data_IF_000360678370
#
_entry.id   IF_000360678370
#
_cell.length_a   1.000
_cell.length_b   1.000
_cell.length_c   1.000
_cell.angle_alpha   90.00
_cell.angle_beta   90.00
_cell.angle_gamma   90.00
#
_symmetry.space_group_name_H-M   'P 1'
#
loop_
_entity.id
_entity.type
_entity.pdbx_description
1 polymer ?
#
# COMPACT_ATOMS: atom_id res chain seq x y z
N UNK A 1 -8.76 22.26 1.68
CA UNK A 1 -8.92 21.46 0.61
C UNK A 1 -9.80 22.59 -0.21
N UNK A 2 -9.71 22.67 -1.71
CA UNK A 2 -10.43 23.53 -2.54
C UNK A 2 -10.73 22.87 -3.63
N UNK A 3 -11.61 22.54 -4.24
CA UNK A 3 -12.24 21.60 -5.03
C UNK A 3 -13.44 22.11 -5.67
N UNK A 4 -13.81 20.85 -7.10
CA UNK A 4 -15.03 21.35 -7.47
C UNK A 4 -15.46 19.78 -8.02
N UNK A 5 -16.63 19.82 -8.01
CA UNK A 5 -17.69 18.47 -8.72
C UNK A 5 -18.55 18.78 -9.99
N UNK A 6 -18.93 17.79 -10.12
CA UNK A 6 -19.92 18.06 -11.37
C UNK A 6 -20.18 16.85 -11.90
N UNK A 7 -21.68 16.66 -12.21
CA UNK A 7 -21.84 15.22 -12.69
C UNK A 7 -21.95 15.67 -14.05
N UNK A 8 -21.18 14.92 -15.69
CA UNK A 8 -21.09 15.28 -16.83
C UNK A 8 -21.61 14.53 -17.25
N UNK A 9 -22.44 14.97 -18.62
CA UNK A 9 -23.36 13.87 -19.73
C UNK A 9 -24.78 13.36 -18.56
N UNK A 10 -25.21 12.51 -19.94
CA UNK A 10 -26.55 12.14 -19.39
C UNK A 10 -27.05 10.47 -19.53
N UNK A 11 -27.79 9.73 -18.72
CA UNK A 11 -28.21 8.75 -18.62
C UNK A 11 -27.05 7.68 -18.16
N UNK A 12 -27.01 6.83 -19.42
CA UNK A 12 -26.03 5.58 -19.37
C UNK A 12 -24.35 6.49 -19.52
N UNK A 13 -24.34 7.38 -20.10
CA UNK A 13 -22.92 7.80 -20.00
C UNK A 13 -22.39 9.07 -18.65
N UNK A 14 -23.28 9.69 -18.30
CA UNK A 14 -23.18 10.40 -16.78
C UNK A 14 -21.94 9.77 -15.92
N UNK A 15 -21.39 11.16 -15.74
CA UNK A 15 -20.02 10.78 -15.47
C UNK A 15 -20.10 11.65 -14.09
N UNK A 16 -19.70 11.05 -12.59
CA UNK A 16 -18.89 11.81 -12.05
C UNK A 16 -17.38 12.48 -12.22
N UNK A 17 -17.29 13.77 -12.27
CA UNK A 17 -16.12 14.45 -12.22
C UNK A 17 -16.13 15.53 -10.71
N UNK A 18 -14.43 15.49 -10.29
CA UNK A 18 -14.26 16.01 -9.45
C UNK A 18 -12.41 16.97 -9.86
N UNK A 19 -11.97 17.74 -9.12
CA UNK A 19 -10.95 17.93 -9.47
C UNK A 19 -10.49 18.86 -7.86
N UNK A 20 -9.51 18.33 -7.09
CA UNK A 20 -9.25 18.81 -6.03
C UNK A 20 -7.61 19.47 -6.24
N UNK A 21 -7.14 20.60 -6.17
CA UNK A 21 -6.07 21.40 -5.77
C UNK A 21 -5.56 21.02 -4.21
N UNK A 22 -3.91 20.28 -4.31
CA UNK A 22 -3.54 20.25 -2.88
C UNK A 22 -2.19 20.52 -3.20
N UNK A 23 -1.35 20.78 -2.37
CA UNK A 23 -0.02 20.97 -2.32
C UNK A 23 0.99 21.24 -4.07
N UNK A 24 -0.06 22.34 -4.43
CA UNK A 24 0.73 22.38 -6.42
C UNK A 24 0.25 21.19 -7.36
N UNK A 25 -0.74 20.77 -6.44
CA UNK A 25 -1.18 19.49 -7.32
C UNK A 25 -2.61 19.67 -7.62
N UNK A 26 -3.03 19.15 -9.18
CA UNK A 26 -4.55 18.87 -8.74
C UNK A 26 -4.90 17.46 -9.30
N UNK A 27 -5.44 17.08 -7.89
CA UNK A 27 -6.15 15.72 -8.41
C UNK A 27 -7.29 15.54 -9.31
N UNK A 28 -7.38 14.84 -10.16
CA UNK A 28 -8.63 14.24 -10.75
C UNK A 28 -9.09 13.02 -10.45
N UNK A 29 -10.53 13.10 -10.32
CA UNK A 29 -11.69 12.04 -10.09
C UNK A 29 -12.24 12.02 -11.63
N UNK A 30 -12.44 10.58 -11.94
CA UNK A 30 -13.86 10.60 -12.42
C UNK A 30 -14.31 8.95 -12.40
N UNK A 31 -15.69 9.43 -12.41
CA UNK A 31 -16.28 7.75 -11.47
C UNK A 31 -17.45 7.76 -12.59
N UNK A 32 -17.88 6.46 -13.50
CA UNK A 32 -18.72 5.80 -14.12
C UNK A 32 -19.56 4.85 -13.25
N UNK A 33 -20.22 4.50 -13.84
CA UNK A 33 -21.46 2.93 -13.60
C UNK A 33 -22.50 2.64 -14.79
N UNK A 34 -22.61 1.45 -14.34
CA UNK A 34 -23.95 1.11 -15.29
C UNK A 34 -25.05 1.89 -15.00
N UNK A 35 -25.29 1.63 -13.76
CA UNK A 35 -26.37 2.15 -12.83
C UNK A 35 -25.77 3.45 -12.65
N UNK A 36 -25.89 4.93 -13.40
CA UNK A 36 -25.09 6.10 -12.73
C UNK A 36 -25.68 6.51 -11.90
N UNK A 37 -27.05 6.82 -11.66
CA UNK A 37 -28.26 7.21 -10.60
C UNK A 37 -28.15 6.65 -9.58
N UNK A 38 -28.00 5.02 -9.23
CA UNK A 38 -28.05 4.77 -7.76
C UNK A 38 -26.40 4.98 -7.31
N UNK A 39 -25.10 4.68 -8.29
CA UNK A 39 -23.86 4.86 -7.66
C UNK A 39 -23.14 6.00 -7.32
N UNK A 40 -24.48 7.23 -8.04
CA UNK A 40 -23.32 8.67 -7.72
C UNK A 40 -23.06 9.10 -6.43
N UNK A 41 -23.86 9.01 -5.66
CA UNK A 41 -23.98 9.52 -4.33
C UNK A 41 -22.68 8.55 -3.22
N UNK A 42 -22.67 7.29 -3.99
CA UNK A 42 -21.26 6.68 -3.37
C UNK A 42 -19.89 7.38 -4.60
N UNK A 43 -20.09 7.57 -5.23
CA UNK A 43 -18.86 8.05 -6.06
C UNK A 43 -18.60 9.89 -5.74
N UNK A 44 -19.81 10.53 -4.80
CA UNK A 44 -19.34 11.63 -4.59
C UNK A 44 -19.08 11.80 -2.95
N UNK A 45 -19.49 10.63 -2.09
CA UNK A 45 -18.56 10.09 -1.24
C UNK A 45 -17.55 9.87 -1.11
N UNK A 46 -16.93 9.35 -2.32
CA UNK A 46 -15.61 8.94 -2.06
C UNK A 46 -14.58 10.12 -2.76
N UNK A 47 -15.32 11.04 -3.63
CA UNK A 47 -14.65 12.22 -4.06
C UNK A 47 -14.23 13.11 -2.34
N UNK A 48 -15.58 13.30 -1.35
CA UNK A 48 -15.44 13.97 -0.19
C UNK A 48 -14.87 13.10 0.58
N UNK A 49 -14.45 11.67 0.51
CA UNK A 49 -13.47 11.06 1.44
C UNK A 49 -11.76 11.88 1.05
N UNK A 50 -10.99 11.97 0.20
CA UNK A 50 -10.00 12.60 0.06
C UNK A 50 -9.70 13.69 1.05
N UNK A 51 -8.63 13.61 1.39
CA UNK A 51 -8.38 14.06 2.60
C UNK A 51 -6.91 14.55 2.48
N UNK A 52 -5.93 14.97 2.83
CA UNK A 52 -4.55 15.58 3.79
C UNK A 52 -4.63 14.38 4.24
N UNK A 53 -2.82 13.30 4.16
CA UNK A 53 -2.37 12.83 5.48
C UNK A 53 -2.39 13.39 6.97
N UNK A 54 -3.05 13.12 7.86
CA UNK A 54 -3.14 13.32 8.77
C UNK A 54 -1.31 13.63 9.60
N UNK A 55 -0.82 14.04 10.18
CA UNK A 55 1.17 14.44 10.76
C UNK A 55 1.23 13.43 11.46
N UNK A 56 -0.01 13.00 12.65
CA UNK A 56 0.18 11.63 13.42
C UNK A 56 -0.05 10.29 12.34
N UNK A 57 -0.60 10.10 11.12
CA UNK A 57 -0.90 8.85 10.31
C UNK A 57 0.49 8.29 9.71
N UNK A 58 1.38 9.94 9.59
CA UNK A 58 2.90 9.67 9.12
C UNK A 58 3.51 8.82 9.96
N UNK A 59 3.54 8.82 11.45
CA UNK A 59 4.47 8.06 11.89
C UNK A 59 4.12 7.01 12.04
N UNK A 60 2.70 6.30 11.91
CA UNK A 60 2.32 4.70 12.05
C UNK A 60 2.75 4.60 11.22
N UNK A 61 3.46 4.75 9.90
CA UNK A 61 3.36 3.96 8.50
C UNK A 61 5.21 4.00 8.55
N UNK A 62 6.01 3.51 8.98
CA UNK A 62 7.25 3.09 8.86
C UNK A 62 7.20 1.64 7.90
N UNK A 63 6.68 2.01 6.72
CA UNK A 63 6.23 0.63 5.91
C UNK A 63 7.35 -0.66 6.06
N UNK A 64 6.93 -1.94 6.19
CA UNK A 64 8.32 -2.81 5.98
C UNK A 64 8.95 -2.62 4.69
N UNK A 65 10.00 -2.79 4.82
CA UNK A 65 10.86 -2.63 3.36
C UNK A 65 11.78 -4.04 3.49
N UNK A 66 12.22 -4.56 1.83
CA UNK A 66 13.43 -5.16 1.83
C UNK A 66 14.38 -4.05 2.11
N UNK A 67 15.37 -5.26 2.72
CA UNK A 67 16.95 -4.78 2.74
C UNK A 67 17.21 -6.42 2.33
N UNK A 68 18.95 -6.56 1.81
CA UNK A 68 19.64 -7.37 1.45
C UNK A 68 20.85 -7.61 2.31
N UNK A 69 20.63 -8.52 3.30
CA UNK A 69 22.12 -8.16 4.03
C UNK A 69 22.91 -9.77 3.38
N UNK A 70 24.32 -10.10 3.92
CA UNK A 70 24.95 -11.00 3.46
C UNK A 70 24.96 -11.72 4.66
N UNK A 71 24.67 -13.14 5.15
CA UNK A 71 24.24 -14.25 5.94
C UNK A 71 25.54 -14.59 6.79
N UNK A 72 25.34 -13.40 8.12
CA UNK A 72 26.65 -13.90 9.19
C UNK A 72 26.71 -15.36 9.35
N UNK A 73 28.13 -15.76 10.01
CA UNK A 73 28.43 -16.79 10.20
C UNK A 73 27.54 -17.35 11.48
N UNK A 74 26.92 -18.70 11.26
CA UNK A 74 25.95 -19.69 12.23
C UNK A 74 24.65 -18.87 12.37
N UNK A 75 24.39 -17.85 11.25
CA UNK A 75 23.05 -17.25 11.58
C UNK A 75 22.05 -18.63 10.50
N UNK A 76 21.24 -19.02 11.15
CA UNK A 76 19.80 -19.54 11.15
C UNK A 76 18.81 -18.61 10.45
N UNK A 77 18.07 -19.06 10.05
CA UNK A 77 16.24 -18.33 9.51
C UNK A 77 15.62 -17.99 10.89
N UNK A 78 16.03 -18.72 11.89
CA UNK A 78 15.41 -18.69 13.06
C UNK A 78 15.89 -17.61 14.28
N UNK A 79 17.18 -17.39 13.90
CA UNK A 79 18.13 -16.52 14.40
C UNK A 79 17.94 -14.64 13.60
N UNK A 80 17.95 -15.26 12.13
CA UNK A 80 17.82 -13.86 11.59
C UNK A 80 16.28 -12.96 11.52
N UNK A 81 15.15 -14.32 12.04
CA UNK A 81 13.76 -13.70 11.91
C UNK A 81 13.26 -13.27 13.20
N UNK A 82 14.25 -13.30 14.06
CA UNK A 82 13.64 -12.92 15.62
C UNK A 82 13.89 -11.59 15.69
N UNK A 83 14.70 -10.68 14.80
CA UNK A 83 14.91 -9.76 14.86
C UNK A 83 14.02 -8.44 13.49
N UNK A 84 12.64 -9.46 13.20
CA UNK A 84 11.29 -9.14 12.29
C UNK A 84 10.38 -9.33 13.00
N UNK A 85 9.87 -8.02 12.96
CA UNK A 85 8.77 -7.07 13.37
C UNK A 85 7.30 -7.89 13.09
N UNK A 86 7.08 -8.62 12.54
CA UNK A 86 5.85 -9.41 11.83
C UNK A 86 5.37 -11.08 12.35
N UNK A 87 4.21 -10.87 12.52
CA UNK A 87 3.50 -12.49 12.60
C UNK A 87 4.25 -13.38 11.29
N UNK A 88 4.66 -14.68 12.11
CA UNK A 88 4.93 -15.59 11.27
C UNK A 88 6.40 -15.37 10.71
N UNK A 89 7.33 -14.87 11.34
CA UNK A 89 8.44 -14.22 10.43
C UNK A 89 9.49 -15.10 10.17
N UNK A 90 9.68 -16.21 10.92
CA UNK A 90 10.05 -17.35 10.24
C UNK A 90 10.00 -17.86 8.83
N UNK A 91 8.60 -18.30 9.09
CA UNK A 91 7.97 -18.82 7.60
C UNK A 91 7.76 -17.67 6.45
N UNK A 92 7.61 -16.56 6.89
CA UNK A 92 7.75 -15.85 5.70
C UNK A 92 9.32 -15.44 5.34
N UNK A 93 9.96 -15.39 6.12
CA UNK A 93 11.40 -15.10 5.99
C UNK A 93 11.74 -16.37 4.64
N UNK A 94 11.69 -17.37 5.07
CA UNK A 94 11.74 -18.62 4.17
C UNK A 94 11.35 -18.23 2.69
N UNK A 95 10.10 -17.87 2.75
CA UNK A 95 8.92 -18.35 1.71
C UNK A 95 9.59 -16.99 0.99
N UNK A 96 10.26 -16.03 1.51
CA UNK A 96 10.56 -14.46 0.92
C UNK A 96 11.84 -14.76 0.44
N UNK A 97 12.72 -16.13 0.72
CA UNK A 97 14.11 -15.97 0.52
C UNK A 97 14.36 -17.81 -0.46
N UNK A 98 12.84 -18.28 -1.10
CA UNK A 98 12.60 -19.50 -1.78
C UNK A 98 13.48 -21.02 -0.59
N UNK A 99 13.57 -20.60 0.84
CA UNK A 99 13.46 -21.66 1.59
C UNK A 99 12.22 -22.30 2.11
N UNK A 100 11.70 -22.07 1.58
CA UNK A 100 10.48 -23.24 2.19
C UNK A 100 10.52 -24.78 1.87
N UNK A 101 9.91 -25.15 3.06
CA UNK A 101 9.12 -25.06 4.37
C UNK A 101 9.99 -25.10 5.52
N UNK A 102 11.77 -25.55 5.30
CA UNK A 102 12.88 -25.88 6.07
C UNK A 102 14.44 -25.31 6.00
N UNK A 103 14.42 -24.77 4.49
CA UNK A 103 15.73 -24.84 4.15
C UNK A 103 16.20 -23.43 5.11
N UNK A 104 17.71 -23.65 5.11
CA UNK A 104 18.81 -22.81 6.01
C UNK A 104 19.61 -22.13 4.89
N UNK A 105 20.18 -20.45 5.12
CA UNK A 105 20.72 -20.21 3.85
C UNK A 105 22.41 -20.56 4.66
N UNK A 106 23.21 -19.96 3.32
CA UNK A 106 24.82 -20.57 3.70
C UNK A 106 25.34 -19.24 3.95
N UNK A 107 26.18 -19.67 4.76
CA UNK A 107 26.90 -18.03 5.47
C UNK A 107 27.57 -17.38 3.93
N UNK A 108 27.67 -15.79 4.02
CA UNK A 108 28.00 -15.32 2.97
C UNK A 108 26.74 -14.84 1.61
N UNK A 109 26.41 -15.71 2.03
CA UNK A 109 25.11 -15.72 0.47
C UNK A 109 24.49 -14.43 0.92
N UNK A 110 23.85 -13.68 -0.08
CA UNK A 110 22.68 -12.48 -0.26
C UNK A 110 21.00 -13.28 0.02
N UNK A 111 20.89 -12.68 1.76
CA UNK A 111 19.29 -13.04 2.30
C UNK A 111 18.56 -11.56 1.96
N UNK A 112 17.40 -11.50 1.75
CA UNK A 112 15.99 -10.89 1.98
C UNK A 112 15.79 -10.51 2.86
N UNK A 113 15.66 -9.48 3.72
CA UNK A 113 14.93 -9.41 5.51
C UNK A 113 14.30 -8.37 5.23
N UNK A 114 13.13 -8.19 5.90
CA UNK A 114 12.27 -7.52 6.49
C UNK A 114 12.35 -6.58 7.48
N UNK A 115 12.02 -5.41 7.56
CA UNK A 115 12.69 -4.55 8.46
C UNK A 115 11.34 -3.39 8.50
#
# INVERSE_FOLDING_TARGET
LKGYTAVAGSGANARRLAVIDYNGLSYLFEGSATDFASADPALLALVQSFRPMHPKERQSGKGYYIRYIQVPRGATIASLAASVRIPDAEAQLRLLNGLYPSGEPRTGDWIKMIR
#
